data_IF_407776978369
#
_entry.id   IF_407776978369
#
_cell.length_a   1.000
_cell.length_b   1.000
_cell.length_c   1.000
_cell.angle_alpha   90.00
_cell.angle_beta   90.00
_cell.angle_gamma   90.00
#
_symmetry.space_group_name_H-M   'P 1'
#
loop_
_entity.id
_entity.type
_entity.pdbx_description
1 polymer ?
#
# COMPACT_ATOMS: atom_id res chain seq x y z
N UNK A 1 -1.51 22.44 40.37
CA UNK A 1 -0.81 21.39 39.65
C UNK A 1 -2.94 21.17 39.58
N UNK A 2 -3.48 21.49 37.90
CA UNK A 2 -4.37 21.78 37.31
C UNK A 2 -5.14 20.30 37.66
N UNK A 3 -6.33 20.21 37.85
CA UNK A 3 -6.90 18.90 37.95
C UNK A 3 -6.85 17.82 36.85
N UNK A 4 -6.69 16.83 37.40
CA UNK A 4 -6.80 15.54 36.67
C UNK A 4 -7.52 15.50 35.66
N UNK A 5 -7.80 15.43 34.27
CA UNK A 5 -9.20 15.20 33.50
C UNK A 5 -9.10 14.15 33.00
N UNK A 6 -9.71 13.16 33.65
CA UNK A 6 -9.38 11.52 32.98
C UNK A 6 -10.16 11.77 31.20
N UNK A 7 -10.89 12.26 31.00
CA UNK A 7 -11.55 12.41 29.73
C UNK A 7 -10.18 13.15 28.93
N UNK A 8 -10.02 14.19 28.99
CA UNK A 8 -8.65 14.88 28.35
C UNK A 8 -7.51 14.12 27.90
N UNK A 9 -7.22 13.18 29.37
CA UNK A 9 -6.38 12.23 29.34
C UNK A 9 -6.37 11.07 28.37
N UNK A 10 -7.43 11.18 28.41
CA UNK A 10 -7.88 9.10 27.34
C UNK A 10 -7.96 9.83 25.85
N UNK A 11 -8.61 11.03 25.62
CA UNK A 11 -8.37 11.72 24.51
C UNK A 11 -7.45 11.43 23.99
N UNK A 12 -6.50 11.85 24.65
CA UNK A 12 -4.94 12.15 24.51
C UNK A 12 -4.05 11.01 24.05
N UNK A 13 -4.15 9.99 24.97
CA UNK A 13 -3.55 8.56 24.90
C UNK A 13 -4.26 8.41 23.69
N UNK A 14 -6.01 8.35 23.10
CA UNK A 14 -6.14 7.76 21.84
C UNK A 14 -5.81 8.45 20.96
N UNK A 15 -5.80 9.69 20.49
CA UNK A 15 -4.78 10.21 19.39
C UNK A 15 -3.33 9.87 19.51
N UNK A 16 -2.67 9.89 20.54
CA UNK A 16 -1.45 9.39 20.44
C UNK A 16 -1.63 7.92 19.70
N UNK A 17 -2.15 6.97 19.84
CA UNK A 17 -2.35 5.85 19.56
C UNK A 17 -2.64 5.75 18.56
N UNK A 18 -3.10 6.38 18.02
CA UNK A 18 -3.80 6.40 16.40
C UNK A 18 -2.73 7.27 15.04
N UNK A 19 -2.42 7.97 16.03
CA UNK A 19 -1.01 8.76 15.40
C UNK A 19 0.20 7.50 15.24
N UNK A 20 0.30 6.86 16.17
CA UNK A 20 1.87 5.82 16.19
C UNK A 20 1.25 4.39 15.61
N UNK A 21 -0.29 4.53 14.83
CA UNK A 21 -0.16 3.67 14.11
C UNK A 21 -0.74 4.46 12.47
N UNK A 22 -0.82 5.67 12.29
CA UNK A 22 -0.68 5.86 10.86
C UNK A 22 -0.06 5.30 10.05
N UNK A 23 -0.66 4.77 8.67
CA UNK A 23 0.19 4.34 7.80
C UNK A 23 1.12 4.68 6.90
N UNK A 24 0.56 6.16 6.70
CA UNK A 24 1.53 6.89 6.15
C UNK A 24 2.99 7.12 6.86
N UNK A 25 2.73 7.61 7.67
CA UNK A 25 3.39 8.01 9.13
C UNK A 25 4.34 6.56 8.74
N UNK A 26 3.72 5.31 9.19
CA UNK A 26 4.73 4.16 9.54
C UNK A 26 5.20 3.81 8.41
N UNK A 27 5.13 4.24 7.23
CA UNK A 27 5.32 3.93 5.77
C UNK A 27 7.11 4.82 6.33
N UNK A 28 6.56 5.95 6.45
CA UNK A 28 8.13 7.20 6.10
C UNK A 28 8.99 6.61 7.72
N UNK A 29 8.62 6.36 8.83
CA UNK A 29 9.36 6.15 9.43
C UNK A 29 10.48 4.55 9.44
N UNK A 30 9.84 3.74 8.35
CA UNK A 30 10.89 2.42 8.37
C UNK A 30 10.96 2.44 6.76
N UNK A 31 10.99 2.89 5.85
CA UNK A 31 11.57 3.68 4.49
C UNK A 31 12.00 5.07 4.75
N UNK A 32 13.50 5.11 4.58
CA UNK A 32 14.31 6.26 4.25
C UNK A 32 14.94 5.64 3.18
N UNK A 33 15.28 7.41 2.35
CA UNK A 33 16.40 7.40 1.52
C UNK A 33 17.56 8.27 1.83
N UNK A 34 18.48 7.55 1.53
CA UNK A 34 19.67 8.44 1.44
C UNK A 34 20.31 8.24 0.17
N UNK A 35 20.62 9.53 -0.96
CA UNK A 35 20.87 9.26 -2.19
C UNK A 35 20.69 8.00 -3.05
N UNK A 36 21.34 6.97 -3.31
CA UNK A 36 20.59 6.08 -3.91
C UNK A 36 20.22 4.67 -3.24
N UNK A 37 20.53 5.00 -2.52
CA UNK A 37 20.11 3.46 -0.99
C UNK A 37 19.10 3.78 -0.30
N UNK A 38 17.94 3.13 -0.48
CA UNK A 38 16.28 2.99 -0.26
C UNK A 38 16.79 1.98 1.39
N UNK A 39 16.15 2.47 2.66
CA UNK A 39 16.77 1.72 3.39
C UNK A 39 15.05 1.02 4.12
N UNK A 40 14.39 -0.12 4.23
CA UNK A 40 13.32 -0.42 4.67
C UNK A 40 14.01 -1.61 6.11
N UNK A 41 13.55 -0.63 7.11
CA UNK A 41 13.92 -1.16 8.29
C UNK A 41 15.33 -1.82 8.70
N UNK A 42 15.74 -2.53 8.71
CA UNK A 42 17.31 -2.93 8.42
C UNK A 42 17.93 -3.48 7.75
N UNK A 43 17.06 -3.71 6.45
CA UNK A 43 17.36 -3.90 5.29
C UNK A 43 18.09 -2.44 3.94
N UNK A 44 18.74 -2.93 3.49
CA UNK A 44 19.42 -1.67 2.40
C UNK A 44 19.12 -2.25 1.05
N UNK A 45 18.95 -1.38 0.12
CA UNK A 45 18.44 -1.74 -1.47
C UNK A 45 19.43 -0.40 -2.15
N UNK A 46 20.23 -0.67 -3.24
CA UNK A 46 21.06 0.08 -3.90
C UNK A 46 20.07 0.29 -4.92
N UNK A 47 19.55 0.91 -5.25
CA UNK A 47 18.12 1.39 -6.61
C UNK A 47 19.00 1.54 -7.96
N UNK A 48 20.25 1.78 -8.02
CA UNK A 48 21.04 1.69 -9.25
C UNK A 48 21.50 0.19 -9.89
N UNK A 49 21.24 -0.65 -8.78
CA UNK A 49 21.28 -2.35 -9.04
C UNK A 49 20.00 -2.64 -9.73
N UNK A 50 18.86 -2.39 -9.74
CA UNK A 50 17.76 -2.32 -10.46
C UNK A 50 16.99 -1.71 -11.46
N UNK A 51 16.91 -2.24 -12.63
CA UNK A 51 16.34 -1.86 -14.15
C UNK A 51 15.39 -0.92 -13.65
N UNK A 52 14.38 -1.71 -13.00
CA UNK A 52 13.05 -0.52 -12.49
C UNK A 52 12.22 -1.15 -11.15
N UNK A 53 11.70 -0.02 -10.43
CA UNK A 53 11.31 -0.33 -9.46
C UNK A 53 9.65 -0.23 -9.66
N UNK A 54 8.94 -1.37 -8.78
CA UNK A 54 7.63 -1.55 -9.36
C UNK A 54 6.92 -1.68 -7.40
N UNK A 55 5.93 -1.14 -8.04
CA UNK A 55 5.09 -1.18 -6.20
C UNK A 55 3.39 -1.48 -6.72
N UNK A 56 3.47 -2.79 -5.82
CA UNK A 56 2.16 -3.10 -5.70
C UNK A 56 1.33 -3.13 -4.15
N UNK A 57 0.50 -2.86 -4.07
CA UNK A 57 -0.37 -2.06 -2.79
C UNK A 57 -1.77 -2.81 -2.58
N UNK A 58 -1.96 -3.15 -1.63
CA UNK A 58 -3.57 -3.38 -1.00
C UNK A 58 -3.98 -3.62 -0.43
N UNK A 59 -4.91 -3.17 0.17
CA UNK A 59 -5.65 -3.07 1.87
C UNK A 59 -6.52 -1.70 1.67
N UNK A 60 -6.81 -1.21 2.86
CA UNK A 60 -7.75 -0.28 3.24
C UNK A 60 -6.61 0.57 3.65
N UNK A 61 -5.41 0.61 3.59
CA UNK A 61 -4.38 1.46 3.93
C UNK A 61 -3.04 1.56 2.62
N UNK A 62 -3.33 0.94 1.96
CA UNK A 62 -2.78 1.05 0.09
C UNK A 62 -2.57 2.31 -0.57
N UNK A 63 -3.30 3.00 0.04
CA UNK A 63 -3.18 4.09 -0.53
C UNK A 63 -2.35 5.23 0.10
N UNK A 64 -2.87 5.36 1.15
CA UNK A 64 -1.67 6.20 2.44
C UNK A 64 -0.14 5.82 2.43
N UNK A 65 -0.12 4.76 2.18
CA UNK A 65 0.90 3.53 2.57
C UNK A 65 1.75 4.31 1.05
N UNK A 66 1.26 4.12 -0.31
CA UNK A 66 1.53 4.48 -1.51
C UNK A 66 2.03 5.93 -1.88
N UNK A 67 1.45 6.78 -1.25
CA UNK A 67 1.82 7.91 -1.52
C UNK A 67 3.18 8.33 -0.17
N UNK A 68 3.45 7.35 0.74
CA UNK A 68 4.99 7.79 1.26
C UNK A 68 5.89 6.86 0.40
N UNK A 69 5.45 5.72 -0.14
CA UNK A 69 6.37 5.21 -0.97
C UNK A 69 6.97 6.04 -2.02
N UNK A 70 6.07 7.07 -2.52
CA UNK A 70 6.62 7.93 -4.10
C UNK A 70 7.10 9.17 -3.54
N UNK A 71 6.78 9.51 -2.22
CA UNK A 71 7.76 10.42 -1.56
C UNK A 71 9.20 9.90 -1.33
N UNK A 72 9.32 8.26 -1.34
CA UNK A 72 10.58 8.55 -1.18
C UNK A 72 11.70 7.64 -2.13
N UNK A 73 10.73 7.35 -3.57
CA UNK A 73 11.40 6.88 -4.30
C UNK A 73 11.20 8.05 -5.05
N UNK A 74 10.32 8.82 -5.97
CA UNK A 74 10.69 9.85 -6.36
C UNK A 74 10.11 9.40 -8.35
N UNK A 75 11.47 9.43 -8.98
CA UNK A 75 11.40 9.18 -10.36
C UNK A 75 11.77 7.59 -10.30
N UNK A 76 12.16 7.29 -9.48
CA UNK A 76 13.14 5.50 -9.48
C UNK A 76 11.73 5.03 -9.40
N UNK A 77 10.61 5.24 -9.20
CA UNK A 77 9.19 4.25 -8.62
C UNK A 77 8.78 4.03 -10.70
N UNK A 78 9.25 3.21 -11.26
CA UNK A 78 8.87 3.03 -12.43
C UNK A 78 6.96 2.60 -12.91
N UNK A 79 6.74 2.08 -12.12
CA UNK A 79 5.11 1.82 -12.41
C UNK A 79 4.17 1.54 -10.86
N UNK A 80 3.26 1.43 -10.45
CA UNK A 80 2.93 0.73 -9.37
C UNK A 80 0.61 0.84 -9.82
N UNK A 81 0.48 -0.56 -9.01
CA UNK A 81 -0.72 -0.68 -8.84
C UNK A 81 -1.63 -0.82 -7.29
N UNK A 82 -2.41 -0.23 -7.52
CA UNK A 82 -2.61 0.05 -5.84
C UNK A 82 -4.36 -0.41 -5.56
N UNK A 83 -4.57 -1.30 -5.23
CA UNK A 83 -5.81 -1.56 -4.81
C UNK A 83 -6.76 -1.68 -3.33
N UNK A 84 -7.52 -0.43 -3.54
CA UNK A 84 -7.73 -0.15 -2.53
C UNK A 84 -9.68 -0.02 -1.87
N UNK A 85 -10.13 -0.46 -0.54
CA UNK A 85 -11.21 0.18 -0.75
C UNK A 85 -11.99 1.60 -0.85
N UNK A 86 -13.39 1.82 -1.71
CA UNK A 86 -13.99 3.26 -1.42
C UNK A 86 -14.04 4.16 0.63
N UNK A 87 -13.38 5.02 0.10
CA UNK A 87 -12.89 5.96 1.62
C UNK A 87 -11.64 5.95 2.12
N UNK A 88 -10.78 5.33 1.52
CA UNK A 88 -9.18 4.35 2.35
C UNK A 88 -8.43 5.25 2.33
N UNK A 89 -8.74 7.09 1.72
CA UNK A 89 -8.08 8.13 2.20
C UNK A 89 -7.25 8.63 1.01
N UNK A 90 -8.06 8.70 0.10
CA UNK A 90 -8.28 8.77 -1.31
C UNK A 90 -8.49 8.09 -2.42
N UNK A 91 -8.99 8.40 -4.00
CA UNK A 91 -9.17 7.18 -4.66
C UNK A 91 -8.00 7.93 -6.37
N UNK A 92 -7.07 8.71 -6.06
CA UNK A 92 -6.08 8.95 -6.82
C UNK A 92 -4.84 8.85 -6.06
N UNK A 93 -3.68 9.12 -6.97
CA UNK A 93 -2.29 8.81 -6.68
C UNK A 93 -2.21 9.38 -7.76
N UNK A 94 -0.41 10.32 -8.36
CA UNK A 94 -0.17 10.65 -9.14
C UNK A 94 0.53 9.30 -9.77
N UNK A 95 0.74 9.79 -11.22
CA UNK A 95 1.63 9.09 -12.27
C UNK A 95 2.94 8.34 -11.28
N UNK A 96 3.44 7.27 -11.65
CA UNK A 96 3.05 6.24 -12.46
C UNK A 96 2.31 4.58 -11.45
N UNK A 97 1.36 5.60 -10.46
CA UNK A 97 0.89 4.90 -9.75
C UNK A 97 -1.00 4.61 -10.60
N UNK A 98 -1.54 3.13 -10.49
CA UNK A 98 -2.76 3.19 -10.90
C UNK A 98 -3.80 2.63 -9.72
N UNK A 99 -4.53 3.35 -9.09
CA UNK A 99 -5.78 2.79 -7.95
C UNK A 99 -6.18 2.51 -8.74
N UNK A 100 -6.86 1.35 -8.25
CA UNK A 100 -7.81 0.45 -8.67
C UNK A 100 -9.44 0.27 -7.16
N UNK A 101 -10.34 1.01 -7.18
CA UNK A 101 -11.08 0.59 -6.23
C UNK A 101 -11.76 -0.50 -5.95
N UNK A 102 -12.17 -1.95 -5.46
CA UNK A 102 -12.53 -2.56 -4.96
C UNK A 102 -13.13 -3.11 -3.91
N UNK A 103 -13.81 -4.08 -3.72
CA UNK A 103 -14.76 -4.21 -2.70
C UNK A 103 -14.29 -5.01 -1.19
N UNK A 104 -14.94 -4.47 -0.09
CA UNK A 104 -14.45 -5.35 1.21
C UNK A 104 -15.94 -4.63 1.96
N UNK A 105 -16.55 -5.90 2.83
CA UNK A 105 -15.66 -6.85 3.25
C UNK A 105 -15.40 -8.27 2.17
N UNK A 106 -16.36 -7.90 1.21
CA UNK A 106 -16.45 -9.58 0.26
C UNK A 106 -15.98 -8.90 -1.49
N UNK A 107 -15.25 -9.42 -2.15
CA UNK A 107 -15.07 -9.28 -3.32
C UNK A 107 -15.63 -8.78 -4.54
N UNK A 108 -15.53 -8.08 -5.28
CA UNK A 108 -16.31 -7.89 -5.98
C UNK A 108 -15.77 -7.31 -7.43
N UNK A 109 -16.42 -6.96 -8.97
CA UNK A 109 -15.56 -6.73 -10.22
C UNK A 109 -13.86 -5.72 -9.82
N UNK A 110 -14.09 -4.72 -8.75
CA UNK A 110 -12.98 -3.95 -8.96
C UNK A 110 -11.78 -4.57 -8.18
N UNK A 111 -12.03 -5.68 -7.04
CA UNK A 111 -11.27 -6.47 -6.94
C UNK A 111 -10.66 -7.32 -7.54
N UNK A 112 -11.57 -7.90 -8.56
CA UNK A 112 -10.73 -9.49 -9.45
C UNK A 112 -9.66 -8.26 -10.67
N UNK A 113 -10.82 -6.89 -11.05
CA UNK A 113 -9.53 -5.97 -11.72
C UNK A 113 -8.21 -5.36 -11.28
N UNK A 114 -8.35 -5.16 -9.88
CA UNK A 114 -7.36 -5.18 -9.50
C UNK A 114 -6.07 -6.34 -9.16
N UNK A 115 -6.75 -7.31 -8.63
CA UNK A 115 -5.64 -8.31 -8.59
C UNK A 115 -5.22 -8.84 -9.94
N UNK A 116 -5.75 -8.90 -11.27
CA UNK A 116 -5.35 -9.18 -12.26
C UNK A 116 -4.19 -8.18 -12.82
N UNK A 117 -4.76 -6.48 -12.61
CA UNK A 117 -3.70 -5.94 -12.72
C UNK A 117 -2.42 -5.77 -12.38
N UNK A 118 -2.72 -6.17 -10.77
CA UNK A 118 -1.35 -6.63 -9.82
C UNK A 118 -0.47 -7.67 -10.57
N UNK A 119 -1.56 -8.74 -10.91
CA UNK A 119 -0.58 -10.35 -11.53
C UNK A 119 -0.03 -9.73 -12.97
N UNK A 120 -0.22 -8.94 -13.66
CA UNK A 120 0.02 -8.18 -14.85
C UNK A 120 1.21 -7.25 -14.93
N UNK A 121 0.72 -6.74 -14.04
CA UNK A 121 2.54 -5.93 -13.28
C UNK A 121 3.35 -6.72 -12.89
N UNK A 122 3.32 -7.69 -12.03
CA UNK A 122 3.80 -8.88 -11.07
C UNK A 122 5.15 -9.74 -12.75
N UNK A 123 4.06 -9.99 -13.55
CA UNK A 123 4.20 -10.95 -14.42
C UNK A 123 5.58 -9.92 -15.34
N UNK A 124 5.95 -8.71 -15.30
CA UNK A 124 6.71 -7.62 -16.24
C UNK A 124 7.85 -8.32 -15.15
N UNK A 125 8.31 -8.16 -13.87
CA UNK A 125 9.21 -8.24 -13.38
C UNK A 125 10.28 -9.19 -13.56
N UNK A 126 11.67 -9.20 -13.34
CA UNK A 126 12.58 -9.65 -13.89
C UNK A 126 13.27 -10.11 -12.25
N UNK A 127 14.44 -10.93 -12.68
CA UNK A 127 15.56 -10.84 -11.76
C UNK A 127 16.02 -9.35 -11.19
N UNK A 128 15.99 -8.78 -12.12
CA UNK A 128 16.53 -7.05 -12.30
C UNK A 128 15.95 -6.04 -11.55
N UNK A 129 14.71 -6.68 -11.39
CA UNK A 129 13.72 -5.21 -10.85
C UNK A 129 13.73 -5.92 -9.52
N UNK A 130 13.16 -4.37 -8.79
CA UNK A 130 12.60 -4.49 -7.50
C UNK A 130 11.16 -4.40 -7.44
N UNK A 131 10.46 -5.33 -6.66
CA UNK A 131 8.67 -5.35 -6.09
C UNK A 131 8.88 -4.84 -5.07
N UNK A 132 8.19 -3.66 -4.87
CA UNK A 132 7.22 -3.76 -3.47
C UNK A 132 6.19 -3.69 -3.27
N UNK A 133 6.28 -4.68 -2.24
CA UNK A 133 4.32 -5.08 -1.82
C UNK A 133 4.33 -4.28 -0.51
N UNK A 134 2.96 -3.61 -0.59
CA UNK A 134 2.26 -3.19 0.44
C UNK A 134 0.65 -3.85 0.80
N UNK A 135 1.33 -4.42 1.79
CA UNK A 135 -0.21 -5.09 2.56
C UNK A 135 -0.58 -4.52 3.86
N UNK A 136 -1.81 -4.82 3.81
CA UNK A 136 -3.01 -4.48 5.11
C UNK A 136 -3.99 -4.97 5.35
N UNK A 137 -5.25 -4.35 5.72
CA UNK A 137 -5.99 -5.13 6.32
C UNK A 137 -6.68 -4.88 5.19
N UNK A 138 -8.03 -6.23 4.78
CA UNK A 138 -8.56 -5.93 4.10
C UNK A 138 -8.40 -7.07 2.55
N UNK A 139 -6.90 -7.54 2.35
CA UNK A 139 -6.21 -7.46 1.30
C UNK A 139 -6.82 -8.68 0.86
N UNK A 140 -7.29 -9.86 1.63
CA UNK A 140 -7.95 -10.97 0.88
C UNK A 140 -9.41 -10.62 -0.16
N UNK A 141 -9.89 -9.85 0.09
CA UNK A 141 -11.51 -9.40 -0.84
C UNK A 141 -11.11 -8.49 -2.02
N UNK A 142 -9.43 -7.89 -1.50
CA UNK A 142 -9.56 -6.56 -2.29
C UNK A 142 -8.13 -7.18 -3.29
N UNK A 143 -7.55 -8.34 -3.18
CA UNK A 143 -6.62 -9.01 -4.12
C UNK A 143 -7.46 -10.50 -4.41
N UNK A 144 -8.67 -10.26 -4.98
CA UNK A 144 -9.38 -11.51 -5.44
C UNK A 144 -8.90 -12.01 -7.03
N UNK A 145 -8.45 -13.00 -6.68
CA UNK A 145 -8.41 -13.71 -8.38
C UNK A 145 -8.66 -15.06 -8.51
N UNK A 146 -9.80 -15.40 -8.78
CA UNK A 146 -10.34 -16.98 -8.80
C UNK A 146 -9.86 -17.91 -9.96
N UNK A 147 -9.24 -18.76 -9.69
CA UNK A 147 -8.95 -20.01 -10.22
C UNK A 147 -10.00 -19.92 -11.88
N UNK A 148 -9.02 -19.89 -12.99
CA UNK A 148 -9.59 -20.52 -14.09
C UNK A 148 -10.55 -21.90 -14.31
N UNK A 149 -12.13 -21.15 -14.29
CA UNK A 149 -13.13 -21.88 -14.16
C UNK A 149 -14.72 -21.71 -12.87
N UNK A 150 -13.81 -20.55 -11.71
CA UNK A 150 -14.34 -20.38 -10.70
C UNK A 150 -14.70 -18.72 -10.97
N UNK A 151 -16.31 -18.78 -10.70
CA UNK A 151 -16.94 -17.38 -10.91
C UNK A 151 -16.41 -16.60 -9.75
N UNK A 152 -16.28 -15.31 -9.87
CA UNK A 152 -16.04 -14.43 -8.69
C UNK A 152 -17.42 -14.60 -7.68
N UNK A 153 -18.43 -14.48 -8.33
CA UNK A 153 -19.93 -14.94 -7.41
C UNK A 153 -19.81 -16.56 -5.91
N UNK A 154 -18.94 -16.88 -6.55
CA UNK A 154 -18.37 -18.01 -5.74
C UNK A 154 -17.89 -18.26 -4.58
N UNK A 155 -17.27 -17.15 -4.51
CA UNK A 155 -16.65 -16.45 -3.44
C UNK A 155 -17.37 -15.11 -2.62
N UNK A 156 -18.44 -14.68 -2.85
CA UNK A 156 -18.88 -13.73 -1.88
C UNK A 156 -19.81 -14.10 -1.25
#
# INVERSE_FOLDING_TARGET
MPPFDLRRTAAALQRAALAAVEPRAAVLRHVTRADDTLFIGDRRYHLPDYERVFLIAAGKAAVPMSAAIVERLGDRLTAGVVVAQRGSGGETLPPPLTVIIGGHPLPDEGSLRGAQAALALARRATARDLVICLISGGGSALLTLPIPGLELDALR
#
